data_IF_152697061385
#
_entry.id   IF_152697061385
#
_cell.length_a   1.000
_cell.length_b   1.000
_cell.length_c   1.000
_cell.angle_alpha   90.00
_cell.angle_beta   90.00
_cell.angle_gamma   90.00
#
_symmetry.space_group_name_H-M   'P 1'
#
loop_
_entity.id
_entity.type
_entity.pdbx_description
1 polymer ?
#
# COMPACT_ATOMS: atom_id res chain seq x y z
N UNK A 1 1.90 -2.59 -3.58
CA UNK A 1 1.64 -4.20 -4.08
C UNK A 1 0.17 -4.45 -4.60
N UNK A 2 0.04 -5.54 -5.31
CA UNK A 2 -1.36 -5.86 -5.49
C UNK A 2 -1.53 -7.17 -4.40
N UNK A 3 -2.98 -7.03 -4.12
CA UNK A 3 -3.38 -8.16 -2.56
C UNK A 3 -2.80 -9.68 -2.49
N UNK A 4 -3.00 -10.44 -3.57
CA UNK A 4 -2.95 -11.34 -4.46
C UNK A 4 -0.85 -11.91 -3.92
N UNK A 5 -0.45 -10.63 -4.71
CA UNK A 5 1.19 -10.62 -4.13
C UNK A 5 1.48 -10.92 -2.57
N UNK A 6 0.44 -9.92 -1.59
CA UNK A 6 0.77 -10.36 -0.57
C UNK A 6 0.63 -11.67 0.02
N UNK A 7 -0.40 -12.72 -0.19
CA UNK A 7 -0.79 -14.00 -0.44
C UNK A 7 0.53 -14.84 -0.91
N UNK A 8 0.73 -14.88 -2.17
CA UNK A 8 1.53 -15.44 -2.34
C UNK A 8 3.39 -15.47 -2.02
N UNK A 9 3.15 -14.30 -1.38
CA UNK A 9 4.81 -13.77 -0.16
C UNK A 9 4.82 -14.75 0.89
N UNK A 10 3.24 -14.89 1.46
CA UNK A 10 3.15 -15.18 2.73
C UNK A 10 3.28 -16.81 2.59
N UNK A 11 2.69 -17.45 1.07
CA UNK A 11 2.55 -18.80 0.87
C UNK A 11 4.52 -19.87 0.65
N UNK A 12 4.79 -18.21 -0.14
CA UNK A 12 6.45 -18.61 -0.57
C UNK A 12 7.27 -18.79 1.15
N UNK A 13 6.74 -17.84 1.75
CA UNK A 13 7.72 -18.51 2.71
C UNK A 13 7.36 -19.37 4.03
N UNK A 14 6.17 -19.73 4.06
CA UNK A 14 5.62 -21.03 4.42
C UNK A 14 6.39 -22.59 3.69
N UNK A 15 6.38 -22.21 2.09
CA UNK A 15 7.18 -22.95 1.59
C UNK A 15 8.61 -23.62 1.80
N UNK A 16 9.77 -22.10 2.52
CA UNK A 16 11.03 -22.28 3.08
C UNK A 16 10.72 -22.22 4.59
N UNK A 17 9.72 -22.95 5.19
CA UNK A 17 9.99 -22.97 6.47
C UNK A 17 9.50 -22.05 7.47
N UNK A 18 8.62 -20.71 7.05
CA UNK A 18 8.10 -19.85 7.79
C UNK A 18 6.67 -20.12 8.47
N UNK A 19 6.29 -19.53 8.88
CA UNK A 19 4.97 -19.82 10.01
C UNK A 19 3.54 -19.36 8.71
N UNK A 20 2.66 -20.54 9.21
CA UNK A 20 1.83 -20.21 8.33
C UNK A 20 0.73 -19.50 8.79
N UNK A 21 0.00 -18.84 8.08
CA UNK A 21 -0.95 -17.70 8.03
C UNK A 21 -2.14 -18.14 7.28
N UNK A 22 -3.03 -17.83 7.56
CA UNK A 22 -4.63 -18.15 7.04
C UNK A 22 -5.03 -16.80 5.96
N UNK A 23 -5.50 -17.33 4.58
CA UNK A 23 -5.34 -16.69 3.42
C UNK A 23 -6.11 -15.30 4.11
N UNK A 24 -7.49 -15.56 4.37
CA UNK A 24 -8.49 -15.23 4.95
C UNK A 24 -8.23 -13.78 6.37
N UNK A 25 -7.00 -13.97 6.59
CA UNK A 25 -6.45 -13.41 8.03
C UNK A 25 -5.45 -11.88 7.01
N UNK A 26 -4.76 -12.53 6.22
CA UNK A 26 -3.65 -11.97 5.44
C UNK A 26 -4.67 -10.71 4.39
N UNK A 27 -5.74 -11.29 3.88
CA UNK A 27 -6.54 -10.38 3.17
C UNK A 27 -7.57 -9.50 4.14
N UNK A 28 -7.94 -9.64 5.09
CA UNK A 28 -8.50 -8.71 6.24
C UNK A 28 -7.91 -7.64 6.62
N UNK A 29 -6.16 -8.24 6.73
CA UNK A 29 -5.73 -7.22 7.16
C UNK A 29 -4.74 -6.53 6.17
N UNK A 30 -4.47 -6.79 4.95
CA UNK A 30 -4.35 -6.10 3.84
C UNK A 30 -5.48 -5.17 3.22
N UNK A 31 -6.90 -5.67 3.55
CA UNK A 31 -7.26 -4.54 2.90
C UNK A 31 -8.08 -3.79 4.22
N UNK A 32 -8.03 -3.83 5.54
CA UNK A 32 -7.98 -2.63 6.93
C UNK A 32 -6.81 -1.86 6.62
N UNK A 33 -5.59 -2.23 6.81
CA UNK A 33 -4.45 -1.47 6.69
C UNK A 33 -4.60 -0.19 5.72
N UNK A 34 -5.28 -0.49 4.21
CA UNK A 34 -5.22 1.29 3.71
C UNK A 34 -5.67 2.08 4.20
N UNK A 35 -7.18 1.90 5.14
CA UNK A 35 -7.88 3.07 6.05
C UNK A 35 -6.87 3.76 6.79
N UNK A 36 -6.13 2.75 7.52
CA UNK A 36 -5.30 3.15 8.70
C UNK A 36 -3.84 3.93 8.21
N UNK A 37 -3.71 3.62 6.99
CA UNK A 37 -2.62 4.17 6.43
C UNK A 37 -2.90 5.92 5.69
N UNK A 38 -4.28 5.58 5.23
CA UNK A 38 -4.50 7.49 4.34
C UNK A 38 -4.62 8.08 5.82
N UNK A 39 -4.96 7.82 7.21
CA UNK A 39 -4.90 8.23 8.52
C UNK A 39 -3.86 8.77 8.97
N UNK A 40 -2.43 7.77 8.72
CA UNK A 40 -1.35 8.29 9.43
C UNK A 40 -0.30 9.11 8.34
N UNK A 41 -1.32 9.03 7.18
CA UNK A 41 -0.19 10.13 6.34
C UNK A 41 -1.27 11.60 6.47
N UNK A 42 -1.90 12.05 6.67
CA UNK A 42 -2.45 13.27 7.00
C UNK A 42 -2.38 13.81 8.60
N UNK A 43 -1.53 13.00 9.15
CA UNK A 43 -0.40 13.23 10.29
C UNK A 43 0.48 13.41 10.14
N UNK A 44 0.80 13.34 8.94
CA UNK A 44 2.58 13.29 8.97
C UNK A 44 2.87 14.64 8.19
N UNK A 45 3.82 14.97 8.27
CA UNK A 45 4.34 16.14 7.33
C UNK A 45 4.38 15.58 6.06
N UNK A 46 4.98 14.39 5.85
CA UNK A 46 5.05 14.02 4.59
C UNK A 46 5.21 12.26 4.37
N UNK A 47 4.69 11.66 3.60
CA UNK A 47 5.11 10.22 3.40
C UNK A 47 5.66 9.92 1.64
N UNK A 48 6.57 8.88 2.24
CA UNK A 48 6.63 8.19 0.60
C UNK A 48 6.10 6.62 0.56
N UNK A 49 5.07 6.72 -0.85
CA UNK A 49 4.70 5.05 -0.98
C UNK A 49 5.87 4.57 -1.24
N UNK A 50 6.42 3.30 -1.28
CA UNK A 50 7.30 2.43 -2.63
C UNK A 50 6.49 0.87 -3.04
N UNK A 51 6.31 0.78 -3.96
CA UNK A 51 6.15 -0.26 -4.80
C UNK A 51 7.43 -1.56 -4.66
N UNK A 52 7.26 -2.58 -3.91
CA UNK A 52 8.20 -3.31 -3.68
C UNK A 52 8.03 -4.81 -4.55
N UNK A 53 6.91 -4.41 -5.46
CA UNK A 53 6.91 -5.85 -6.31
C UNK A 53 7.65 -6.54 -7.01
N UNK A 54 8.77 -5.69 -7.45
CA UNK A 54 9.82 -6.57 -8.27
C UNK A 54 11.25 -6.01 -7.31
N UNK A 55 12.26 -6.52 -7.70
CA UNK A 55 13.60 -6.84 -6.82
C UNK A 55 14.24 -5.66 -7.06
N UNK A 56 14.39 -4.33 -7.69
CA UNK A 56 14.05 -2.92 -7.49
C UNK A 56 12.87 -1.92 -7.27
N UNK A 57 12.83 -1.48 -5.49
CA UNK A 57 12.07 -0.96 -5.16
C UNK A 57 11.71 0.43 -6.32
N UNK A 58 10.29 0.70 -6.45
CA UNK A 58 10.04 2.16 -7.01
C UNK A 58 9.07 2.77 -5.94
N UNK A 59 9.04 4.14 -6.14
CA UNK A 59 8.09 5.00 -5.47
C UNK A 59 7.04 4.88 -6.38
N UNK A 60 5.46 4.99 -5.56
CA UNK A 60 4.21 5.27 -6.36
C UNK A 60 3.50 6.07 -5.66
N UNK A 61 4.28 7.05 -5.67
CA UNK A 61 3.35 7.78 -4.60
C UNK A 61 3.93 8.80 -3.15
N UNK A 62 3.93 10.07 -3.10
CA UNK A 62 4.70 11.05 -2.31
C UNK A 62 3.38 12.05 -1.92
N UNK A 63 3.46 12.01 -0.54
CA UNK A 63 2.56 13.36 0.23
C UNK A 63 3.37 14.16 1.01
N UNK A 64 3.36 15.57 0.75
CA UNK A 64 4.22 16.80 1.13
C UNK A 64 3.04 16.96 2.15
N UNK A 65 2.80 17.76 3.17
CA UNK A 65 1.78 18.66 3.91
C UNK A 65 0.31 18.49 3.20
N UNK A 66 0.07 17.15 3.47
CA UNK A 66 -1.00 16.22 3.23
C UNK A 66 -1.22 16.23 1.45
N UNK A 67 -0.66 16.80 0.67
CA UNK A 67 -0.60 17.15 -0.98
C UNK A 67 0.17 15.69 -1.62
N UNK A 68 -0.81 15.09 -2.17
CA UNK A 68 0.03 14.14 -3.50
C UNK A 68 0.82 14.77 -4.51
N UNK A 69 1.83 14.13 -4.00
CA UNK A 69 3.19 14.51 -5.33
C UNK A 69 3.59 13.75 -6.10
N UNK A 70 3.33 12.87 -6.43
CA UNK A 70 3.36 11.61 -7.36
C UNK A 70 2.52 11.65 -8.67
N UNK A 71 3.38 10.56 -9.80
CA UNK A 71 2.98 10.69 -11.07
C UNK A 71 1.17 10.14 -10.82
N UNK A 72 0.81 11.17 -12.40
CA UNK A 72 -0.78 10.91 -12.40
C UNK A 72 -1.63 10.18 -12.29
N UNK A 73 -0.62 8.59 -12.63
CA UNK A 73 -0.72 7.52 -13.08
C UNK A 73 -1.32 6.72 -11.98
N UNK A 74 -1.47 6.29 -11.17
CA UNK A 74 -2.08 5.25 -10.30
C UNK A 74 -2.17 3.66 -10.72
N UNK A 75 -1.24 3.14 -10.05
CA UNK A 75 -1.55 1.74 -10.88
C UNK A 75 -2.49 1.06 -10.13
N UNK A 76 -3.14 0.32 -11.21
CA UNK A 76 -5.00 -0.40 -10.55
C UNK A 76 -5.28 -1.00 -9.23
N UNK A 77 -3.64 -1.24 -9.17
CA UNK A 77 -4.02 -2.00 -7.60
C UNK A 77 -3.91 -1.12 -6.78
N UNK A 78 -3.83 0.58 -6.77
CA UNK A 78 -3.22 1.20 -6.06
C UNK A 78 -4.41 1.44 -4.64
N UNK A 79 -4.48 1.33 -3.36
CA UNK A 79 -5.59 1.10 -2.69
C UNK A 79 -6.60 2.61 -2.65
N UNK A 80 -7.77 1.70 -2.50
CA UNK A 80 -8.93 2.73 -2.70
C UNK A 80 -9.09 4.43 -1.96
N UNK A 81 -8.47 3.96 -0.45
CA UNK A 81 -8.23 4.87 0.81
C UNK A 81 -7.36 6.06 0.17
N UNK A 82 -6.45 5.41 -0.75
CA UNK A 82 -5.48 5.91 -1.06
C UNK A 82 -5.27 6.88 -2.28
N UNK A 83 -6.36 6.63 -3.00
CA UNK A 83 -6.90 7.23 -4.17
C UNK A 83 -7.53 8.79 -3.76
N UNK A 84 -8.69 8.54 -2.91
CA UNK A 84 -9.18 9.44 -2.37
C UNK A 84 -8.56 10.79 -1.63
N UNK A 85 -7.39 10.12 -1.02
CA UNK A 85 -6.58 11.45 -0.88
C UNK A 85 -5.97 11.75 -1.45
N UNK A 86 -5.39 11.30 -2.70
CA UNK A 86 -4.57 11.57 -4.05
C UNK A 86 -4.98 12.43 -4.55
N UNK A 87 -6.29 12.25 -5.05
CA UNK A 87 -7.11 13.02 -6.37
C UNK A 87 -7.83 14.24 -5.66
N UNK A 88 -8.10 14.39 -4.55
CA UNK A 88 -8.59 15.54 -4.00
C UNK A 88 -7.42 16.43 -3.52
N UNK A 89 -6.95 17.49 -4.14
CA UNK A 89 -5.97 18.03 -3.79
C UNK A 89 -6.78 19.70 -3.13
N UNK A 90 -7.80 20.05 -2.81
CA UNK A 90 -8.96 20.75 -2.20
C UNK A 90 -9.74 20.48 -1.19
N UNK A 91 -9.06 20.49 -0.12
CA UNK A 91 -9.65 20.65 1.32
C UNK A 91 -8.97 21.60 2.59
#
# INVERSE_FOLDING_TARGET
IPEDLAVHRVASRVKKGGHSVPEAKIRGRYQRLWSLVSQAITLCDSATLYNNSRSKMTIVGRFADGVYTGDATLPSWFPQPLREIAILPDQ
#
